data_IF_512098703098
#
_entry.id   IF_512098703098
#
_cell.length_a   1.000
_cell.length_b   1.000
_cell.length_c   1.000
_cell.angle_alpha   90.00
_cell.angle_beta   90.00
_cell.angle_gamma   90.00
#
_symmetry.space_group_name_H-M   'P 1'
#
loop_
_entity.id
_entity.type
_entity.pdbx_description
1 polymer ?
#
# COMPACT_ATOMS: atom_id res chain seq x y z
N UNK A 1 -19.78 2.83 -22.08
CA UNK A 1 -17.87 2.99 -22.46
C UNK A 1 -17.80 3.17 -20.39
N UNK A 2 -16.69 2.39 -20.72
CA UNK A 2 -15.82 2.90 -18.98
C UNK A 2 -14.95 4.03 -19.29
N UNK A 3 -15.42 4.85 -18.53
CA UNK A 3 -14.83 6.20 -18.42
C UNK A 3 -13.45 5.93 -17.82
N UNK A 4 -12.03 6.36 -18.71
CA UNK A 4 -11.02 6.31 -17.82
C UNK A 4 -10.57 7.10 -16.87
N UNK A 5 -10.23 6.36 -15.97
CA UNK A 5 -10.02 6.88 -14.34
C UNK A 5 -8.63 7.13 -14.36
N UNK A 6 -8.46 8.73 -14.28
CA UNK A 6 -6.68 9.35 -14.62
C UNK A 6 -5.74 8.62 -12.95
N UNK A 7 -4.90 8.81 -13.26
CA UNK A 7 -3.75 8.04 -12.24
C UNK A 7 -2.66 9.38 -12.30
N UNK A 8 -2.05 8.76 -10.70
CA UNK A 8 -1.01 9.77 -11.15
C UNK A 8 0.18 8.65 -9.90
N UNK A 9 0.99 9.07 -10.55
CA UNK A 9 2.24 7.97 -9.90
C UNK A 9 3.47 9.20 -9.76
N UNK A 10 3.72 8.82 -8.09
CA UNK A 10 5.23 9.23 -7.47
C UNK A 10 5.89 8.31 -7.08
N UNK A 11 7.05 8.53 -7.57
CA UNK A 11 8.51 7.86 -7.37
C UNK A 11 9.37 8.76 -6.93
N UNK A 12 10.48 7.72 -6.10
CA UNK A 12 11.94 8.60 -5.99
C UNK A 12 12.26 7.63 -4.69
N UNK A 13 13.70 8.12 -3.87
CA UNK A 13 13.68 7.06 -2.70
C UNK A 13 13.30 7.30 -1.66
N UNK A 14 13.48 6.47 -0.86
CA UNK A 14 12.89 6.47 0.71
C UNK A 14 13.45 7.86 1.48
N UNK A 15 12.51 8.46 2.15
CA UNK A 15 13.17 9.56 2.69
C UNK A 15 12.67 10.66 1.93
N UNK A 16 12.38 10.56 0.74
CA UNK A 16 12.48 11.90 -0.33
C UNK A 16 10.73 12.57 0.02
N UNK A 17 10.30 12.13 1.02
CA UNK A 17 8.87 13.20 1.05
C UNK A 17 7.78 12.36 0.02
N UNK A 18 8.01 11.50 -0.48
CA UNK A 18 6.77 11.14 -1.64
C UNK A 18 5.65 10.50 -1.05
N UNK A 19 5.26 10.48 0.29
CA UNK A 19 4.01 10.00 1.19
C UNK A 19 3.15 10.85 1.14
N UNK A 20 4.14 12.32 1.84
CA UNK A 20 3.64 13.26 2.20
C UNK A 20 3.07 14.17 1.02
N UNK A 21 3.82 13.98 -0.24
CA UNK A 21 3.25 15.09 -1.66
C UNK A 21 1.79 14.06 -2.10
N UNK A 22 1.88 12.76 -1.97
CA UNK A 22 1.10 12.11 -2.96
C UNK A 22 -0.31 12.32 -1.60
N UNK A 23 -0.30 12.45 -0.49
CA UNK A 23 -1.05 12.68 0.48
C UNK A 23 -1.70 14.11 0.39
N UNK A 24 -1.08 15.40 0.29
CA UNK A 24 -1.22 16.12 -0.20
C UNK A 24 -2.26 16.75 -1.61
N UNK A 25 -1.72 15.83 -2.34
CA UNK A 25 -2.54 16.20 -4.32
C UNK A 25 -3.76 15.11 -3.66
N UNK A 26 -3.64 14.42 -3.13
CA UNK A 26 -5.35 13.38 -2.66
C UNK A 26 -6.40 14.11 -2.15
N UNK A 27 -6.13 14.87 -1.19
CA UNK A 27 -6.32 15.73 -0.33
C UNK A 27 -6.89 17.02 -1.15
N UNK A 28 -6.07 17.83 -2.25
CA UNK A 28 -6.31 19.03 -2.98
C UNK A 28 -7.66 18.38 -4.04
N UNK A 29 -7.27 16.89 -4.82
CA UNK A 29 -8.26 16.62 -5.84
C UNK A 29 -9.20 16.02 -5.31
N UNK A 30 -9.32 15.66 -3.99
CA UNK A 30 -10.38 14.93 -3.76
C UNK A 30 -10.32 12.95 -4.45
N UNK A 31 -8.86 13.25 -4.70
CA UNK A 31 -8.45 11.31 -4.87
C UNK A 31 -8.47 10.49 -4.02
N UNK A 32 -8.84 9.35 -4.02
CA UNK A 32 -7.97 8.08 -3.86
C UNK A 32 -6.64 8.12 -3.90
N UNK A 33 -5.89 7.71 -2.74
CA UNK A 33 -4.61 7.42 -2.21
C UNK A 33 -4.34 5.94 -2.15
N UNK A 34 -3.49 5.63 -2.49
CA UNK A 34 -2.93 4.33 -2.62
C UNK A 34 -1.14 4.49 -1.80
N UNK A 35 -0.83 3.60 -0.75
CA UNK A 35 0.88 3.72 -0.86
C UNK A 35 1.25 1.90 -1.32
N UNK A 36 1.72 2.16 -2.27
CA UNK A 36 2.42 0.81 -2.65
C UNK A 36 3.51 0.41 -1.32
N UNK A 37 4.30 1.01 -0.83
CA UNK A 37 5.15 1.08 -0.30
C UNK A 37 4.54 0.12 1.30
N UNK A 38 3.67 0.47 1.75
CA UNK A 38 2.84 -0.07 2.91
C UNK A 38 2.24 -1.57 2.16
N UNK A 39 2.10 -1.91 0.91
CA UNK A 39 1.64 -3.39 0.29
C UNK A 39 2.87 -3.91 0.82
N UNK A 40 4.25 -3.71 0.45
CA UNK A 40 4.97 -4.52 0.42
C UNK A 40 5.70 -4.78 2.55
N UNK A 41 5.47 -3.45 3.25
CA UNK A 41 5.62 -3.79 4.23
C UNK A 41 4.81 -4.49 5.25
N UNK A 42 3.48 -4.88 4.64
CA UNK A 42 2.33 -5.80 5.69
C UNK A 42 2.37 -7.05 4.51
N UNK A 43 3.32 -7.44 3.90
CA UNK A 43 3.75 -8.29 3.47
C UNK A 43 4.76 -9.13 3.97
N UNK A 44 5.80 -8.24 4.10
CA UNK A 44 6.88 -8.93 4.93
C UNK A 44 6.74 -8.77 6.45
N UNK A 45 5.66 -8.34 7.42
CA UNK A 45 5.19 -8.26 8.34
C UNK A 45 4.24 -9.57 8.62
N UNK A 46 3.40 -10.06 7.59
CA UNK A 46 2.81 -11.42 7.29
C UNK A 46 4.07 -12.53 7.10
N UNK A 47 4.51 -12.73 6.63
CA UNK A 47 5.23 -13.33 6.43
C UNK A 47 6.37 -13.82 7.33
N UNK A 48 6.72 -12.42 8.43
CA UNK A 48 7.37 -13.11 10.12
C UNK A 48 6.24 -13.15 10.94
N UNK A 49 4.82 -12.96 10.66
CA UNK A 49 3.89 -13.82 12.06
C UNK A 49 3.91 -14.99 11.11
N UNK A 50 3.67 -15.91 9.97
CA UNK A 50 3.36 -17.05 9.44
C UNK A 50 4.77 -17.64 9.66
N UNK A 51 6.06 -16.95 10.00
CA UNK A 51 6.91 -17.80 9.52
C UNK A 51 7.35 -18.23 8.70
N UNK A 52 6.87 -17.79 7.54
CA UNK A 52 7.25 -17.91 6.23
C UNK A 52 8.70 -18.22 5.90
N UNK A 53 9.28 -18.86 4.93
CA UNK A 53 10.84 -18.64 4.44
C UNK A 53 10.70 -17.15 3.47
N UNK A 54 11.54 -16.09 4.01
CA UNK A 54 11.14 -14.62 3.58
C UNK A 54 11.89 -15.06 1.82
N UNK A 55 13.02 -15.91 1.85
CA UNK A 55 14.24 -16.25 0.70
C UNK A 55 13.17 -17.24 -0.22
N UNK A 56 11.90 -17.40 0.34
CA UNK A 56 11.88 -18.54 -0.67
C UNK A 56 10.47 -17.63 -1.43
N UNK A 57 10.23 -17.23 -2.80
CA UNK A 57 9.40 -16.38 -3.70
C UNK A 57 8.17 -17.08 -3.66
N UNK A 58 8.35 -18.64 -4.43
CA UNK A 58 7.20 -19.87 -4.34
C UNK A 58 6.62 -19.41 -3.15
N UNK A 59 7.18 -19.42 -1.51
CA UNK A 59 6.47 -19.49 -0.67
C UNK A 59 5.73 -18.24 -0.16
N UNK A 60 6.30 -17.05 -0.50
CA UNK A 60 5.61 -15.73 -0.48
C UNK A 60 4.57 -15.60 -1.32
N UNK A 61 4.87 -15.78 -2.85
CA UNK A 61 3.21 -15.40 -3.54
C UNK A 61 1.80 -16.06 -3.26
N UNK A 62 1.66 -17.16 -2.70
CA UNK A 62 0.14 -17.70 -1.69
C UNK A 62 0.26 -16.42 -0.37
N UNK A 63 0.85 -16.32 0.29
CA UNK A 63 1.21 -15.15 1.14
C UNK A 63 0.27 -13.81 0.90
N UNK A 64 1.35 -13.26 -0.52
CA UNK A 64 1.15 -12.09 -1.13
C UNK A 64 -0.40 -11.67 -1.81
N UNK A 65 -0.68 -12.59 -2.55
CA UNK A 65 -2.24 -12.85 -3.69
C UNK A 65 -3.83 -12.65 -2.54
N UNK A 66 -3.30 -13.47 -1.25
CA UNK A 66 -4.05 -13.58 -0.01
C UNK A 66 -4.02 -12.63 1.43
N UNK A 67 -2.85 -11.45 1.04
CA UNK A 67 -2.61 -9.95 1.90
C UNK A 67 -4.47 -9.41 2.54
N UNK A 68 -4.48 -10.10 3.50
CA UNK A 68 -5.76 -8.57 4.50
C UNK A 68 -5.13 -7.85 4.84
N UNK A 69 -5.32 -6.80 4.06
CA UNK A 69 -4.46 -5.86 4.04
C UNK A 69 -6.00 -4.24 3.48
N UNK A 70 -5.94 -3.01 4.23
CA UNK A 70 -7.29 -2.60 3.87
C UNK A 70 -6.57 -1.32 4.12
N UNK A 71 -6.78 -0.59 3.08
CA UNK A 71 -6.82 1.22 3.10
C UNK A 71 -8.00 1.95 3.06
N UNK A 72 -7.65 2.46 4.88
CA UNK A 72 -8.98 3.28 5.09
C UNK A 72 -8.46 4.62 5.15
N UNK A 73 -9.09 5.82 4.50
CA UNK A 73 -8.92 7.05 4.76
C UNK A 73 -9.90 7.49 5.35
N UNK A 74 -9.62 8.29 6.74
CA UNK A 74 -10.19 8.59 7.70
C UNK A 74 -9.58 9.80 8.36
N UNK A 75 -9.88 10.85 8.50
CA UNK A 75 -9.64 12.35 9.00
C UNK A 75 -8.95 13.04 8.37
N UNK A 76 -8.17 12.73 7.19
CA UNK A 76 -6.89 13.10 6.65
C UNK A 76 -5.96 12.46 6.64
N UNK A 77 -6.12 10.81 7.28
CA UNK A 77 -5.45 10.14 7.43
C UNK A 77 -5.26 8.80 6.89
N UNK A 78 -4.49 8.46 6.09
CA UNK A 78 -4.05 6.75 5.27
C UNK A 78 -4.08 6.32 6.50
N UNK A 79 -5.02 5.17 7.22
CA UNK A 79 -4.65 3.92 7.81
C UNK A 79 -4.61 2.68 6.96
N UNK A 80 -3.29 1.98 7.35
CA UNK A 80 -3.23 0.26 6.70
C UNK A 80 -3.33 -0.14 7.85
N UNK A 81 -4.40 -0.98 7.44
CA UNK A 81 -5.21 -2.73 8.55
C UNK A 81 -4.78 -3.70 7.99
N UNK A 82 -4.26 -4.41 8.95
CA UNK A 82 -3.77 -5.76 8.62
C UNK A 82 -4.31 -6.68 9.25
N UNK A 83 -5.07 -7.74 8.60
CA UNK A 83 -6.07 -8.62 9.62
C UNK A 83 -7.32 -8.05 9.82
N UNK A 84 -8.26 -8.88 10.08
CA UNK A 84 -9.19 -8.34 10.96
C UNK A 84 -9.60 -7.43 11.67
#
# INVERSE_FOLDING_TARGET
MTATVPVITVDGPSGAGKGTLCKALAESLGWRLLDSGAIYRVLALAALHHQVDITSEEALVPLAAHLDVRFVAQDGKLQVIFGR
#
